data_IF_289846053993
#
_entry.id   IF_289846053993
#
_cell.length_a   1.000
_cell.length_b   1.000
_cell.length_c   1.000
_cell.angle_alpha   90.00
_cell.angle_beta   90.00
_cell.angle_gamma   90.00
#
_symmetry.space_group_name_H-M   'P 1'
#
loop_
_entity.id
_entity.type
_entity.pdbx_description
1 polymer ?
#
# COMPACT_ATOMS: atom_id res chain seq x y z
N UNK A 1 -10.61 -2.45 13.41
CA UNK A 1 -11.17 -2.93 12.21
C UNK A 1 -10.23 -4.50 11.62
N UNK A 2 -11.21 -4.61 11.11
CA UNK A 2 -10.53 -6.61 10.58
C UNK A 2 -10.71 -6.18 9.09
N UNK A 3 -9.71 -7.10 8.05
CA UNK A 3 -9.64 -7.08 6.81
C UNK A 3 -11.58 -7.56 6.45
N UNK A 4 -12.20 -7.23 5.23
CA UNK A 4 -10.99 -6.66 4.35
C UNK A 4 -10.89 -5.44 4.29
N UNK A 5 -10.65 -4.66 3.77
CA UNK A 5 -9.08 -3.32 4.03
C UNK A 5 -9.99 -2.65 2.70
N UNK A 6 -10.51 -2.03 2.46
CA UNK A 6 -10.84 -0.94 0.87
C UNK A 6 -9.52 -0.28 0.48
N UNK A 7 -8.87 0.10 -0.60
CA UNK A 7 -7.95 1.10 -1.13
C UNK A 7 -8.10 1.53 -2.19
N UNK A 8 -7.52 2.72 -2.53
CA UNK A 8 -7.70 3.47 -4.25
C UNK A 8 -6.16 3.93 -4.17
N UNK A 9 -5.71 3.66 -5.45
CA UNK A 9 -4.37 4.09 -6.05
C UNK A 9 -4.91 5.75 -6.13
N UNK A 10 -3.65 6.69 -5.54
CA UNK A 10 -3.71 8.06 -5.67
C UNK A 10 -3.64 8.85 -7.31
N UNK A 11 -3.68 7.82 -8.22
CA UNK A 11 -3.79 8.13 -9.91
C UNK A 11 -5.53 8.07 -9.99
N UNK A 12 -6.01 7.58 -8.87
CA UNK A 12 -7.98 7.42 -8.78
C UNK A 12 -8.42 6.07 -10.03
N UNK A 13 -7.09 5.61 -10.46
CA UNK A 13 -7.82 4.76 -11.61
C UNK A 13 -8.14 3.26 -10.97
N UNK A 14 -7.10 3.01 -9.49
CA UNK A 14 -6.50 1.23 -9.33
C UNK A 14 -7.62 1.68 -8.25
N UNK A 15 -8.67 0.53 -7.80
CA UNK A 15 -9.22 0.29 -6.41
C UNK A 15 -8.92 -1.15 -6.15
N UNK A 16 -8.69 -1.31 -4.99
CA UNK A 16 -8.05 -2.67 -4.53
C UNK A 16 -8.51 -3.30 -2.92
N UNK A 17 -8.62 -4.45 -2.59
CA UNK A 17 -8.59 -4.76 -1.28
C UNK A 17 -8.02 -5.53 -0.70
N UNK A 18 -7.51 -5.57 0.24
CA UNK A 18 -6.58 -6.20 1.26
C UNK A 18 -7.47 -7.35 1.86
N UNK A 19 -6.97 -8.48 1.63
CA UNK A 19 -8.15 -9.79 2.60
C UNK A 19 -7.56 -9.92 4.17
N UNK A 20 -6.68 -9.93 4.34
CA UNK A 20 -6.18 -10.61 5.41
C UNK A 20 -5.24 -8.97 6.47
N UNK A 21 -5.12 -9.21 7.15
CA UNK A 21 -3.95 -8.13 8.18
C UNK A 21 -2.83 -8.12 7.18
N UNK A 22 -2.01 -6.95 7.18
CA UNK A 22 -0.29 -6.76 7.03
C UNK A 22 0.22 -7.31 7.88
N UNK A 23 1.49 -7.95 7.06
CA UNK A 23 2.50 -8.42 7.94
C UNK A 23 3.10 -7.70 8.97
N UNK A 24 3.48 -6.35 8.66
CA UNK A 24 3.93 -5.28 9.11
C UNK A 24 3.36 -4.10 8.74
N UNK A 25 3.48 -3.14 10.01
CA UNK A 25 3.56 -1.10 9.39
C UNK A 25 4.47 -1.02 10.02
N UNK A 26 5.33 -0.10 9.24
CA UNK A 26 6.28 0.68 9.63
C UNK A 26 6.33 2.42 9.72
N UNK A 27 6.72 3.06 9.77
CA UNK A 27 7.15 4.87 9.71
C UNK A 27 8.78 4.28 9.05
N UNK A 28 8.85 4.95 7.88
CA UNK A 28 10.58 5.11 7.82
C UNK A 28 10.68 6.17 7.97
N UNK A 29 12.08 6.15 8.25
CA UNK A 29 12.77 7.99 8.56
C UNK A 29 13.81 8.18 7.94
N UNK A 30 14.61 7.59 6.99
CA UNK A 30 14.91 7.62 5.85
C UNK A 30 15.27 8.76 5.26
N UNK A 31 15.74 9.40 5.17
CA UNK A 31 16.23 10.86 3.98
C UNK A 31 15.61 10.84 2.49
N UNK A 32 15.45 9.14 2.53
CA UNK A 32 15.08 9.14 0.55
C UNK A 32 13.35 8.62 0.97
N UNK A 33 13.28 8.77 2.04
CA UNK A 33 11.56 8.07 2.60
C UNK A 33 11.19 9.72 2.98
N UNK A 34 11.80 10.75 3.93
CA UNK A 34 11.81 11.62 3.59
C UNK A 34 11.20 12.52 2.58
N UNK A 35 12.41 12.56 1.62
CA UNK A 35 12.29 12.81 0.11
C UNK A 35 11.46 12.74 -0.57
N UNK A 36 10.51 11.51 -0.46
CA UNK A 36 9.51 10.51 -1.47
C UNK A 36 8.45 11.16 -0.61
N UNK A 37 7.85 11.43 0.23
CA UNK A 37 6.86 11.52 1.13
C UNK A 37 6.54 12.95 0.90
N UNK A 38 7.66 14.05 1.24
CA UNK A 38 7.58 15.41 1.50
C UNK A 38 7.40 15.71 3.10
N UNK A 39 7.66 14.82 3.62
CA UNK A 39 7.13 14.90 4.80
C UNK A 39 8.78 14.12 6.07
N UNK A 40 8.24 14.00 7.43
CA UNK A 40 9.29 13.41 8.32
C UNK A 40 9.39 12.17 8.18
N UNK A 41 8.10 11.12 7.49
CA UNK A 41 8.55 10.15 7.32
C UNK A 41 7.56 9.51 6.51
N UNK A 42 7.66 8.02 5.76
CA UNK A 42 6.92 7.60 4.60
C UNK A 42 6.30 6.29 6.11
N UNK A 43 4.57 5.92 5.74
CA UNK A 43 4.16 4.85 6.26
C UNK A 43 3.93 3.80 4.91
N UNK A 44 4.81 2.36 5.55
CA UNK A 44 4.70 1.48 4.15
C UNK A 44 3.77 0.25 5.56
N UNK A 45 3.40 -0.58 4.71
CA UNK A 45 2.87 -1.51 5.11
C UNK A 45 3.49 -2.91 3.95
N UNK A 46 3.68 -3.70 4.34
CA UNK A 46 4.17 -5.41 3.86
C UNK A 46 3.01 -6.38 3.96
N UNK A 47 2.66 -6.82 2.43
CA UNK A 47 1.32 -7.76 2.55
C UNK A 47 1.64 -8.36 1.98
N UNK A 48 1.01 -10.03 1.88
CA UNK A 48 0.84 -10.88 0.91
C UNK A 48 0.39 -10.60 -0.63
N UNK A 49 1.34 -11.03 -1.25
CA UNK A 49 0.34 -10.57 -2.78
C UNK A 49 -0.92 -11.35 -2.98
N UNK A 50 -0.95 -12.38 -2.73
CA UNK A 50 -2.10 -12.98 -2.61
C UNK A 50 -3.53 -12.92 -2.24
N UNK A 51 -2.97 -11.80 -0.80
CA UNK A 51 -4.05 -11.15 -0.02
C UNK A 51 -4.78 -9.77 -1.17
N UNK A 52 -3.90 -9.09 -1.57
CA UNK A 52 -3.99 -7.83 -2.48
C UNK A 52 -4.76 -8.49 -3.93
N UNK A 53 -6.32 -7.94 -3.89
CA UNK A 53 -7.11 -7.91 -4.63
C UNK A 53 -7.57 -7.15 -5.42
N UNK A 54 -7.09 -6.86 -7.07
CA UNK A 54 -7.03 -5.38 -7.89
C UNK A 54 -8.73 -5.80 -8.50
N UNK A 55 -9.75 -4.30 -7.35
CA UNK A 55 -11.44 -4.68 -8.00
C UNK A 55 -11.30 -4.09 -9.40
N UNK A 56 -10.36 -2.66 -9.86
CA UNK A 56 -10.64 -2.09 -11.06
C UNK A 56 -9.22 -1.33 -11.49
N UNK A 57 -8.95 -1.51 -12.68
CA UNK A 57 -7.56 -0.76 -13.31
C UNK A 57 -6.69 -2.18 -13.29
N UNK A 58 -5.15 -1.66 -14.27
CA UNK A 58 -4.11 -2.61 -14.44
C UNK A 58 -3.16 -1.81 -13.92
N UNK A 59 -2.34 -2.51 -12.60
CA UNK A 59 -1.16 -2.09 -11.95
C UNK A 59 0.26 -2.46 -12.55
N UNK A 60 0.57 -1.66 -13.04
CA UNK A 60 2.23 -2.15 -13.59
C UNK A 60 2.46 -2.51 -12.33
N UNK A 61 3.00 -4.24 -12.43
CA UNK A 61 3.38 -4.84 -11.28
C UNK A 61 5.07 -5.41 -11.91
N UNK A 62 5.42 -4.40 -11.06
CA UNK A 62 7.59 -5.12 -11.10
C UNK A 62 7.73 -5.87 -10.62
N UNK A 63 8.17 -7.29 -11.05
CA UNK A 63 8.74 -8.43 -10.18
C UNK A 63 9.99 -8.31 -9.53
#
# INVERSE_FOLDING_TARGET
MQPPYSGTCMCGQIKFRLTTEPITLYACHCTDCQRRSGGALLLSMWVYRESLEVLKGTPLLVS
#
